data_IF_354572695645
#
_entry.id   IF_354572695645
#
_cell.length_a   1.000
_cell.length_b   1.000
_cell.length_c   1.000
_cell.angle_alpha   90.00
_cell.angle_beta   90.00
_cell.angle_gamma   90.00
#
_symmetry.space_group_name_H-M   'P 1'
#
loop_
_entity.id
_entity.type
_entity.pdbx_description
1 polymer ?
#
# COMPACT_ATOMS: atom_id res chain seq x y z
N UNK A 1 40.02 -17.06 33.60
CA UNK A 1 38.74 -18.13 32.61
C UNK A 1 38.07 -17.53 32.04
N UNK A 2 38.78 -16.11 30.98
CA UNK A 2 37.45 -15.59 30.35
C UNK A 2 36.54 -16.49 29.19
N UNK A 3 35.77 -16.67 28.93
CA UNK A 3 35.14 -16.66 28.07
C UNK A 3 34.69 -16.12 27.00
N UNK A 4 35.52 -16.57 26.05
CA UNK A 4 35.43 -16.08 24.23
C UNK A 4 33.69 -16.23 23.92
N UNK A 5 33.46 -15.13 24.30
CA UNK A 5 31.89 -15.22 23.64
C UNK A 5 32.21 -15.00 21.84
N UNK A 6 32.33 -15.91 20.76
CA UNK A 6 32.17 -16.20 19.59
C UNK A 6 31.01 -15.30 19.08
N UNK A 7 31.26 -14.32 19.33
CA UNK A 7 29.30 -13.82 17.91
C UNK A 7 30.19 -14.44 16.82
N UNK A 8 29.10 -15.17 16.99
CA UNK A 8 28.74 -15.94 15.33
C UNK A 8 28.10 -15.32 14.19
N UNK A 9 28.88 -14.49 13.82
CA UNK A 9 28.53 -13.52 12.22
C UNK A 9 27.99 -14.60 11.30
N UNK A 10 27.13 -14.93 11.51
CA UNK A 10 26.27 -16.01 10.76
C UNK A 10 25.94 -14.78 9.03
N UNK A 11 26.07 -15.73 8.30
CA UNK A 11 25.65 -15.69 7.08
C UNK A 11 24.45 -14.67 6.34
N UNK A 12 23.98 -13.49 7.31
CA UNK A 12 22.81 -12.95 6.85
C UNK A 12 22.96 -11.30 6.72
N UNK A 13 24.36 -11.16 6.05
CA UNK A 13 24.73 -10.25 5.42
C UNK A 13 24.47 -10.03 3.64
N UNK A 14 23.27 -9.72 3.75
CA UNK A 14 21.98 -9.35 2.77
C UNK A 14 22.73 -7.91 2.04
N UNK A 15 23.29 -7.95 0.68
CA UNK A 15 24.26 -7.35 -0.34
C UNK A 15 22.79 -6.22 -0.52
N UNK A 16 23.56 -4.50 -0.08
CA UNK A 16 22.79 -3.42 -0.26
C UNK A 16 23.59 -2.80 -1.13
N UNK A 17 23.14 -1.90 -2.67
CA UNK A 17 23.71 -1.56 -3.41
C UNK A 17 23.70 -0.22 -3.21
N UNK A 18 25.18 0.28 -2.63
CA UNK A 18 25.18 1.70 -2.45
C UNK A 18 25.01 2.73 -3.33
N UNK A 19 24.17 3.72 -3.62
CA UNK A 19 23.71 4.63 -4.41
C UNK A 19 25.04 5.86 -4.43
N UNK A 20 25.93 5.83 -4.94
CA UNK A 20 27.30 7.26 -4.88
C UNK A 20 27.33 7.16 -6.08
N UNK A 21 27.50 8.77 -6.59
CA UNK A 21 27.53 9.28 -7.96
C UNK A 21 29.24 8.82 -8.31
N UNK A 22 29.43 7.94 -9.68
CA UNK A 22 29.98 8.06 -10.17
C UNK A 22 31.08 8.82 -10.51
N UNK A 23 30.82 9.80 -10.58
CA UNK A 23 31.81 11.07 -10.72
C UNK A 23 32.63 11.95 -9.58
N UNK A 24 31.69 12.03 -8.61
CA UNK A 24 31.74 12.44 -6.99
C UNK A 24 32.08 11.31 -6.14
N UNK A 25 31.38 10.75 -6.13
CA UNK A 25 31.20 9.59 -4.87
C UNK A 25 30.17 10.19 -3.69
N UNK A 26 29.50 11.53 -3.85
CA UNK A 26 28.48 11.91 -3.60
C UNK A 26 27.10 11.23 -3.23
N UNK A 27 26.53 11.11 -2.41
CA UNK A 27 24.94 10.30 -2.47
C UNK A 27 24.28 11.07 -3.65
N UNK A 28 23.70 9.86 -4.50
CA UNK A 28 22.75 10.01 -5.50
C UNK A 28 21.93 9.62 -4.84
N UNK A 29 20.43 10.37 -5.56
CA UNK A 29 19.06 10.25 -5.31
C UNK A 29 17.95 10.64 -6.73
N UNK A 30 17.05 9.73 -6.61
CA UNK A 30 16.09 9.88 -7.40
C UNK A 30 15.68 11.06 -7.54
N UNK A 31 15.11 11.62 -8.79
CA UNK A 31 14.73 13.02 -8.76
C UNK A 31 12.90 12.52 -9.26
N UNK A 32 12.13 12.99 -8.86
CA UNK A 32 10.41 12.84 -9.32
C UNK A 32 10.12 13.50 -10.34
N UNK A 33 10.95 14.57 -10.38
CA UNK A 33 10.13 15.62 -11.54
C UNK A 33 10.79 15.01 -12.82
N UNK A 34 12.45 14.64 -12.68
CA UNK A 34 13.07 14.73 -13.88
C UNK A 34 13.28 13.22 -14.43
N UNK A 35 12.60 12.57 -13.45
CA UNK A 35 13.13 10.45 -13.55
C UNK A 35 13.79 10.38 -13.48
N UNK A 36 15.30 10.92 -12.96
CA UNK A 36 16.53 10.68 -13.12
C UNK A 36 17.14 10.28 -11.94
N UNK A 37 18.06 9.45 -11.63
CA UNK A 37 19.17 9.67 -10.25
C UNK A 37 20.08 10.85 -10.59
N UNK A 38 20.00 11.74 -9.36
CA UNK A 38 20.54 13.33 -9.76
C UNK A 38 21.65 13.40 -8.40
N UNK A 39 22.78 13.93 -8.89
CA UNK A 39 23.51 14.15 -7.75
C UNK A 39 23.59 15.67 -7.66
N UNK A 40 23.53 15.74 -6.34
CA UNK A 40 22.73 17.42 -5.85
C UNK A 40 24.57 17.91 -5.65
N UNK A 41 25.09 17.02 -5.24
CA UNK A 41 26.71 18.11 -5.46
C UNK A 41 27.16 18.49 -6.98
N UNK A 42 27.90 17.50 -7.97
CA UNK A 42 28.29 17.77 -9.37
C UNK A 42 27.25 17.85 -9.99
N UNK A 43 26.02 17.64 -10.26
CA UNK A 43 25.26 17.57 -11.08
C UNK A 43 24.60 16.45 -11.99
N UNK A 44 25.35 16.03 -11.81
CA UNK A 44 25.47 14.46 -12.84
C UNK A 44 23.77 13.89 -12.47
N UNK A 45 23.24 13.67 -14.09
CA UNK A 45 22.33 12.75 -14.25
C UNK A 45 22.22 11.59 -15.05
N UNK A 46 21.33 10.45 -14.72
CA UNK A 46 21.36 9.21 -14.81
C UNK A 46 19.95 8.83 -15.06
N UNK A 47 19.84 8.31 -16.54
CA UNK A 47 18.30 8.10 -16.52
C UNK A 47 18.14 6.63 -16.20
N UNK A 48 16.71 6.38 -15.49
CA UNK A 48 16.35 5.57 -15.19
C UNK A 48 15.48 5.27 -15.91
N UNK A 49 15.34 4.31 -17.12
CA UNK A 49 14.39 3.96 -18.36
C UNK A 49 13.87 2.56 -17.63
N UNK A 50 12.34 3.18 -16.77
CA UNK A 50 11.93 2.22 -16.60
C UNK A 50 11.00 1.63 -17.71
N UNK A 51 10.91 0.06 -18.05
CA UNK A 51 9.67 -0.11 -18.49
C UNK A 51 8.16 -0.45 -18.41
N UNK A 52 7.15 0.46 -18.79
CA UNK A 52 5.86 0.32 -18.66
C UNK A 52 5.47 -1.25 -18.66
N UNK A 53 4.95 -2.08 -17.62
CA UNK A 53 4.59 -3.33 -17.71
C UNK A 53 3.17 -3.10 -17.44
N UNK A 54 1.78 -4.10 -17.70
CA UNK A 54 0.55 -3.92 -17.33
C UNK A 54 0.48 -5.47 -17.22
N UNK A 55 1.32 -6.31 -16.69
CA UNK A 55 1.90 -7.50 -16.69
C UNK A 55 1.01 -7.76 -15.53
N UNK A 56 0.35 -8.76 -15.03
CA UNK A 56 -0.06 -8.92 -13.54
C UNK A 56 0.03 -10.89 -13.34
N UNK A 57 0.78 -11.23 -12.47
CA UNK A 57 1.20 -12.14 -12.16
C UNK A 57 0.16 -13.27 -11.36
N UNK A 58 -0.07 -14.28 -11.99
CA UNK A 58 -0.63 -15.22 -11.39
C UNK A 58 -1.09 -15.24 -9.79
N UNK A 59 -2.62 -15.46 -9.17
CA UNK A 59 -2.02 -15.35 -7.73
C UNK A 59 -0.98 -16.76 -7.20
N UNK A 60 -2.08 -17.41 -7.76
CA UNK A 60 -1.26 -19.18 -7.34
C UNK A 60 0.29 -19.28 -7.52
N UNK A 61 0.98 -18.76 -8.40
CA UNK A 61 2.15 -18.91 -9.08
C UNK A 61 2.94 -17.77 -7.70
N UNK A 62 2.58 -16.91 -7.41
CA UNK A 62 2.49 -15.88 -6.15
C UNK A 62 2.79 -16.01 -4.87
N UNK A 63 1.74 -17.02 -5.14
CA UNK A 63 1.65 -18.07 -3.41
C UNK A 63 2.60 -18.78 -3.09
N UNK A 64 3.45 -19.33 -3.70
CA UNK A 64 4.58 -20.32 -3.92
C UNK A 64 5.76 -19.83 -3.15
N UNK A 65 5.61 -18.64 -3.56
CA UNK A 65 6.90 -17.82 -3.34
C UNK A 65 6.91 -17.44 -1.57
N UNK A 66 5.66 -17.12 -1.27
CA UNK A 66 5.36 -16.42 -0.19
C UNK A 66 5.94 -17.02 1.30
N UNK A 67 7.17 -16.75 1.97
CA UNK A 67 7.78 -17.02 2.87
C UNK A 67 7.40 -15.75 4.33
N UNK A 68 8.15 -16.89 5.50
CA UNK A 68 8.07 -15.94 6.34
C UNK A 68 9.36 -15.16 7.12
N UNK A 69 9.42 -13.82 7.51
CA UNK A 69 10.20 -12.75 7.50
C UNK A 69 10.61 -13.61 9.32
N UNK A 70 11.46 -14.42 9.64
CA UNK A 70 11.74 -14.63 10.99
C UNK A 70 12.21 -13.89 11.89
N UNK A 71 12.98 -12.94 11.28
CA UNK A 71 13.86 -12.21 12.26
C UNK A 71 13.28 -10.46 11.82
N UNK A 72 13.21 -9.83 12.91
CA UNK A 72 12.89 -8.80 13.18
C UNK A 72 13.88 -7.34 12.46
N UNK A 73 15.14 -8.32 13.09
CA UNK A 73 16.31 -6.95 12.72
C UNK A 73 17.19 -7.73 11.63
N UNK A 74 17.62 -6.95 10.45
CA UNK A 74 18.99 -7.47 9.62
C UNK A 74 19.89 -6.38 9.87
N UNK A 75 21.42 -7.26 9.45
CA UNK A 75 22.31 -5.91 9.82
C UNK A 75 22.39 -5.30 8.07
N UNK A 76 22.89 -4.08 7.05
CA UNK A 76 23.04 -3.76 6.24
C UNK A 76 24.26 -2.93 6.38
N UNK A 77 25.19 -3.84 5.92
CA UNK A 77 26.82 -3.01 5.58
C UNK A 77 26.73 -1.95 4.40
N UNK A 78 27.38 -1.10 4.50
CA UNK A 78 27.69 0.38 4.13
C UNK A 78 28.66 0.48 3.47
N UNK A 79 28.96 0.45 2.09
CA UNK A 79 30.22 -0.12 1.19
C UNK A 79 30.95 1.59 1.15
N UNK A 80 30.16 2.68 1.27
CA UNK A 80 30.73 3.54 1.19
C UNK A 80 31.90 3.86 2.21
N UNK A 81 31.33 3.44 3.92
CA UNK A 81 31.98 4.00 4.85
C UNK A 81 32.34 2.71 5.50
N UNK A 82 31.74 1.87 5.41
CA UNK A 82 32.15 0.10 6.27
C UNK A 82 31.26 0.48 7.40
N UNK A 83 30.30 0.81 7.76
CA UNK A 83 29.42 0.99 8.97
C UNK A 83 28.61 -0.16 8.32
N UNK A 84 28.07 -0.77 9.89
CA UNK A 84 26.93 -1.91 9.98
C UNK A 84 25.91 -0.86 10.45
N UNK A 85 24.44 -1.35 9.62
CA UNK A 85 23.62 -0.70 10.24
C UNK A 85 22.52 -1.59 11.00
N UNK A 86 22.30 -1.43 11.71
CA UNK A 86 21.04 -2.80 12.44
C UNK A 86 19.72 -2.03 11.46
N UNK A 87 18.68 -2.24 11.15
CA UNK A 87 17.92 -1.96 10.56
C UNK A 87 16.40 -3.29 10.48
N UNK A 88 15.22 -2.95 10.53
CA UNK A 88 14.30 -3.63 10.44
C UNK A 88 14.34 -4.50 9.19
N UNK A 89 14.15 -5.71 9.52
CA UNK A 89 14.10 -7.12 8.49
C UNK A 89 13.11 -6.25 7.04
N UNK A 90 12.08 -5.59 7.29
CA UNK A 90 11.39 -5.29 6.27
C UNK A 90 11.83 -4.19 5.45
N UNK A 91 12.78 -3.57 5.74
CA UNK A 91 13.44 -2.18 5.53
C UNK A 91 14.44 -2.89 3.85
N UNK A 92 13.67 -1.94 2.94
CA UNK A 92 14.56 -2.09 1.69
C UNK A 92 15.50 -1.27 1.14
N UNK A 93 15.00 0.20 1.65
CA UNK A 93 15.93 1.33 1.27
C UNK A 93 16.18 2.04 2.51
N UNK A 94 17.54 2.34 2.96
CA UNK A 94 17.77 3.20 3.88
C UNK A 94 18.66 4.48 3.42
N UNK A 95 19.26 5.17 4.33
CA UNK A 95 20.32 6.17 4.12
C UNK A 95 21.13 5.80 5.76
N UNK A 96 22.35 5.89 4.67
CA UNK A 96 23.56 5.52 5.93
C UNK A 96 23.78 6.59 7.14
N UNK A 97 23.33 6.26 8.45
CA UNK A 97 23.42 7.76 9.50
C UNK A 97 24.59 8.01 9.77
N UNK A 98 25.80 6.98 9.26
CA UNK A 98 27.34 7.47 9.52
C UNK A 98 27.76 8.39 8.14
N UNK A 99 26.96 8.26 7.04
CA UNK A 99 28.05 8.86 5.61
C UNK A 99 26.82 9.65 5.06
N UNK A 100 25.58 9.27 5.50
CA UNK A 100 24.78 9.99 4.28
C UNK A 100 23.99 9.40 3.11
N UNK A 101 24.87 8.05 2.45
CA UNK A 101 24.61 7.51 1.26
C UNK A 101 23.80 6.50 1.69
N UNK A 102 23.12 6.49 0.23
CA UNK A 102 21.60 5.52 -0.31
C UNK A 102 21.80 4.17 -0.14
N UNK A 103 21.65 3.11 0.75
CA UNK A 103 21.67 1.92 0.32
C UNK A 103 19.85 1.39 -0.12
N UNK A 104 19.77 0.77 -1.01
CA UNK A 104 18.48 -0.33 -1.09
C UNK A 104 19.26 -2.10 -1.34
N UNK A 105 18.63 -2.80 -0.81
CA UNK A 105 18.89 -4.16 -0.75
C UNK A 105 18.58 -4.91 -2.04
N UNK A 106 19.63 -5.73 -2.49
CA UNK A 106 19.25 -6.50 -3.86
C UNK A 106 17.97 -6.84 -4.21
N UNK A 107 17.46 -7.25 -4.92
CA UNK A 107 16.55 -7.79 -5.58
C UNK A 107 16.52 -9.60 -5.69
N UNK A 108 17.18 -9.43 -5.49
CA UNK A 108 17.90 -11.35 -5.00
C UNK A 108 17.69 -12.04 -3.70
N UNK A 109 18.20 -10.57 -2.65
CA UNK A 109 18.45 -11.10 -1.61
C UNK A 109 17.14 -10.58 -0.70
N UNK A 110 15.82 -10.17 -1.26
CA UNK A 110 14.49 -10.25 -0.68
C UNK A 110 13.69 -11.54 -0.25
N UNK A 111 13.25 -12.20 0.55
CA UNK A 111 12.65 -13.53 1.03
C UNK A 111 11.41 -13.28 0.70
N UNK A 112 10.88 -13.82 -0.12
CA UNK A 112 9.18 -14.24 -0.78
C UNK A 112 8.57 -13.41 -1.85
N UNK A 113 7.88 -13.11 -2.14
CA UNK A 113 7.61 -12.59 -3.24
C UNK A 113 8.23 -11.21 -3.46
N UNK A 114 8.68 -11.04 -4.72
CA UNK A 114 9.63 -9.86 -5.20
C UNK A 114 8.45 -9.04 -5.63
N UNK A 115 8.96 -7.39 -5.10
CA UNK A 115 8.15 -6.65 -6.28
C UNK A 115 8.47 -6.75 -7.39
N UNK A 116 7.23 -6.67 -8.39
CA UNK A 116 6.97 -6.51 -9.96
C UNK A 116 6.79 -5.49 -10.29
N UNK A 117 6.67 -4.04 -9.12
CA UNK A 117 6.34 -3.25 -10.06
C UNK A 117 6.19 -1.97 -8.94
N UNK A 118 6.32 -0.70 -9.54
CA UNK A 118 7.06 0.65 -8.82
C UNK A 118 5.92 1.59 -9.57
N UNK A 119 5.09 2.43 -8.08
CA UNK A 119 4.67 3.66 -8.62
C UNK A 119 5.61 4.93 -7.93
N UNK A 120 6.72 5.59 -8.66
CA UNK A 120 7.99 6.58 -8.41
C UNK A 120 6.96 7.88 -8.04
N UNK A 121 7.54 8.45 -7.06
CA UNK A 121 7.25 9.48 -6.57
C UNK A 121 7.06 10.87 -7.98
N UNK A 122 6.37 11.46 -7.78
CA UNK A 122 6.37 12.96 -9.08
C UNK A 122 6.19 14.12 -8.31
N UNK A 123 6.59 14.52 -7.43
CA UNK A 123 6.48 15.50 -6.87
C UNK A 123 7.28 16.04 -6.21
N UNK A 124 8.19 16.82 -6.09
CA UNK A 124 9.67 16.74 -5.18
C UNK A 124 9.11 17.39 -4.39
N UNK A 125 9.96 17.07 -3.00
CA UNK A 125 10.01 17.96 -1.60
C UNK A 125 9.51 19.45 -1.71
N UNK A 126 10.01 20.12 -2.69
CA UNK A 126 9.59 21.63 -2.55
C UNK A 126 8.18 21.77 -3.17
N UNK A 127 7.67 20.85 -3.79
CA UNK A 127 5.98 20.49 -4.19
C UNK A 127 5.43 20.43 -2.87
N UNK A 128 6.04 19.54 -2.13
CA UNK A 128 4.82 18.95 -1.35
C UNK A 128 5.04 19.91 -0.55
N UNK A 129 6.21 20.69 -0.12
CA UNK A 129 6.02 21.80 1.01
C UNK A 129 5.46 23.51 0.70
N UNK A 130 5.14 23.31 -0.80
CA UNK A 130 4.14 24.44 -1.04
C UNK A 130 3.14 24.24 -0.93
N UNK A 131 2.28 22.80 -1.36
CA UNK A 131 1.19 22.17 -1.46
C UNK A 131 0.51 22.62 0.37
N UNK A 132 1.58 21.74 1.16
CA UNK A 132 0.78 21.87 2.79
C UNK A 132 1.08 23.34 2.68
N UNK A 133 1.74 23.93 2.65
CA UNK A 133 1.91 25.91 3.65
C UNK A 133 0.39 26.20 2.63
N UNK A 134 0.37 25.99 1.38
CA UNK A 134 -1.03 26.39 0.90
C UNK A 134 -2.82 25.97 1.38
N UNK A 135 -2.24 24.57 1.67
CA UNK A 135 -3.02 23.97 2.62
C UNK A 135 -3.86 24.26 3.87
N UNK A 136 -2.42 24.73 4.59
CA UNK A 136 -2.45 25.03 6.22
C UNK A 136 -2.71 26.58 6.47
N UNK A 137 -2.34 26.98 5.32
CA UNK A 137 -2.97 28.81 5.25
C UNK A 137 -4.98 29.19 4.95
N UNK A 138 -5.22 27.78 4.66
CA UNK A 138 -6.63 27.66 4.32
C UNK A 138 -7.22 26.99 5.89
N UNK A 139 -6.62 26.90 6.71
CA UNK A 139 -7.33 26.36 8.00
C UNK A 139 -7.01 27.59 9.19
N UNK A 140 -8.12 28.15 9.12
CA UNK A 140 -8.76 29.05 10.34
C UNK A 140 -7.73 29.21 11.58
N UNK A 141 -7.82 27.58 12.50
CA UNK A 141 -7.77 27.88 13.85
C UNK A 141 -6.37 27.32 13.93
N UNK A 142 -5.36 27.31 13.01
CA UNK A 142 -3.96 26.48 12.86
C UNK A 142 -3.41 27.93 13.48
N UNK A 143 -2.25 28.16 14.56
CA UNK A 143 -1.74 28.89 15.17
C UNK A 143 -1.03 29.44 14.12
N UNK A 144 -0.30 30.61 13.84
CA UNK A 144 0.18 31.39 13.47
C UNK A 144 2.12 30.72 13.89
N UNK A 145 2.25 30.49 14.56
CA UNK A 145 3.84 29.76 14.76
C UNK A 145 4.05 28.44 14.25
N UNK A 146 2.95 27.43 14.32
CA UNK A 146 3.05 26.42 13.34
C UNK A 146 3.16 26.64 12.37
N UNK A 147 2.51 27.72 11.53
CA UNK A 147 2.58 28.09 9.83
C UNK A 147 3.63 28.76 9.24
N UNK A 148 4.50 28.84 10.42
CA UNK A 148 6.21 29.96 10.18
C UNK A 148 7.23 28.73 10.15
N UNK A 149 6.69 27.42 10.87
CA UNK A 149 7.59 26.22 10.88
C UNK A 149 7.33 25.40 9.72
N UNK A 150 7.17 25.64 8.59
CA UNK A 150 6.51 24.88 7.35
C UNK A 150 7.77 24.70 6.64
N UNK A 151 8.45 25.83 6.40
CA UNK A 151 9.33 26.18 5.52
C UNK A 151 10.98 25.34 6.14
N UNK A 152 10.72 24.66 7.11
CA UNK A 152 12.00 24.34 7.67
C UNK A 152 11.49 22.79 8.10
N UNK A 153 10.32 22.27 7.92
CA UNK A 153 10.09 21.03 7.49
C UNK A 153 10.76 19.86 6.95
N UNK A 154 11.08 19.19 7.88
CA UNK A 154 12.19 17.90 6.70
C UNK A 154 10.98 16.82 6.32
N UNK A 155 11.06 16.61 5.34
CA UNK A 155 9.92 15.83 4.23
C UNK A 155 11.05 14.29 4.35
N UNK A 156 10.17 13.29 4.61
CA UNK A 156 10.70 12.10 4.03
C UNK A 156 10.08 11.20 3.35
N UNK A 157 10.09 10.80 1.76
CA UNK A 157 9.87 9.91 1.12
C UNK A 157 9.78 9.00 1.54
N UNK A 158 8.29 8.23 1.39
CA UNK A 158 8.43 6.34 2.29
C UNK A 158 7.30 5.95 0.88
N UNK A 159 8.11 4.71 0.49
CA UNK A 159 7.71 3.66 -0.28
C UNK A 159 6.91 2.89 0.23
N UNK A 160 5.00 2.25 0.17
CA UNK A 160 4.82 1.49 0.80
C UNK A 160 4.36 0.02 0.74
N UNK A 161 4.78 -0.89 0.78
CA UNK A 161 4.37 -2.19 -0.02
C UNK A 161 2.33 -2.33 0.16
N UNK A 162 2.32 -2.45 -0.82
CA UNK A 162 0.40 -2.88 -1.54
C UNK A 162 0.18 -4.41 -1.75
N UNK A 163 -0.54 -5.28 -1.46
CA UNK A 163 -1.11 -5.81 -2.40
C UNK A 163 -2.14 -5.33 -3.36
N UNK A 164 -2.38 -5.52 -4.96
CA UNK A 164 -3.39 -5.23 -5.75
C UNK A 164 -4.09 -6.34 -6.27
N UNK A 165 -5.29 -6.50 -6.02
CA UNK A 165 -5.78 -8.35 -6.59
C UNK A 165 -6.70 -7.63 -7.17
N UNK A 166 -7.34 -8.61 -8.93
CA UNK A 166 -7.91 -8.49 -9.80
C UNK A 166 -8.83 -9.53 -9.72
N UNK A 167 -10.05 -9.81 -9.46
CA UNK A 167 -11.07 -10.85 -9.69
C UNK A 167 -12.34 -10.67 -10.34
N UNK A 168 -13.09 -11.58 -11.33
CA UNK A 168 -14.36 -11.43 -12.08
C UNK A 168 -15.17 -12.55 -10.85
N UNK A 169 -15.87 -12.20 -10.09
CA UNK A 169 -16.69 -12.70 -9.32
C UNK A 169 -18.19 -13.00 -9.67
N UNK A 170 -18.28 -14.26 -10.16
CA UNK A 170 -19.93 -14.79 -9.80
C UNK A 170 -20.70 -15.22 -8.63
N UNK A 171 -21.65 -14.68 -7.79
CA UNK A 171 -22.35 -14.76 -6.89
C UNK A 171 -23.56 -15.16 -7.19
N UNK A 172 -24.29 -16.33 -5.93
CA UNK A 172 -25.72 -16.80 -5.97
C UNK A 172 -26.02 -16.09 -4.78
N UNK A 173 -27.59 -15.49 -4.93
CA UNK A 173 -28.06 -15.10 -3.21
C UNK A 173 -29.09 -15.30 -3.18
N UNK A 174 -29.64 -15.39 -1.96
CA UNK A 174 -30.84 -15.47 -1.43
C UNK A 174 -31.10 -14.73 -0.51
N UNK A 175 -32.22 -14.15 -0.03
CA UNK A 175 -31.96 -13.22 1.42
C UNK A 175 -33.65 -12.81 1.49
N UNK A 176 -34.06 -12.02 2.55
CA UNK A 176 -35.30 -11.74 3.23
C UNK A 176 -35.01 -9.75 3.25
N UNK A 177 -35.61 -9.11 2.86
CA UNK A 177 -35.60 -7.74 2.91
C UNK A 177 -36.79 -7.15 3.39
N UNK A 178 -36.94 -5.86 3.88
CA UNK A 178 -38.36 -5.48 4.46
C UNK A 178 -38.04 -4.08 4.13
N UNK A 179 -39.47 -3.59 3.80
CA UNK A 179 -39.79 -1.98 3.41
C UNK A 179 -40.73 -1.63 4.75
N UNK A 180 -40.58 -0.33 4.90
CA UNK A 180 -40.76 0.35 5.92
C UNK A 180 -42.12 0.67 5.64
N UNK A 181 -43.56 1.06 5.95
CA UNK A 181 -45.08 1.31 5.42
C UNK A 181 -45.42 1.57 6.87
N UNK A 182 -46.13 2.82 6.77
CA UNK A 182 -47.36 3.72 7.45
C UNK A 182 -48.32 3.22 7.37
N UNK A 183 -49.18 2.45 8.61
CA UNK A 183 -50.50 2.74 8.56
C UNK A 183 -51.17 3.28 9.85
N UNK A 184 -52.60 3.41 9.38
CA UNK A 184 -53.24 4.38 10.71
C UNK A 184 -53.94 3.11 11.83
N UNK A 185 -54.01 2.94 12.63
CA UNK A 185 -54.70 1.89 13.73
C UNK A 185 -55.75 2.73 15.26
N UNK A 186 -56.92 2.38 15.14
CA UNK A 186 -58.00 2.71 15.79
C UNK A 186 -58.56 3.94 15.28
N UNK A 187 -59.66 4.40 16.22
CA UNK A 187 -60.55 5.14 15.81
C UNK A 187 -60.92 6.32 15.98
N UNK A 188 -61.64 7.54 15.74
CA UNK A 188 -62.04 8.61 16.51
C UNK A 188 -60.76 9.14 17.43
N UNK A 189 -60.75 10.02 18.43
CA UNK A 189 -59.41 10.34 19.28
C UNK A 189 -58.52 9.12 19.40
N UNK A 190 -58.50 7.99 19.26
CA UNK A 190 -57.57 6.72 19.99
C UNK A 190 -56.48 6.49 18.36
N UNK A 191 -57.05 7.66 17.29
CA UNK A 191 -56.16 7.26 16.41
C UNK A 191 -54.96 7.26 15.97
N UNK A 192 -53.91 6.53 15.84
CA UNK A 192 -52.50 6.77 15.79
C UNK A 192 -51.59 6.09 14.18
N UNK A 193 -50.97 6.88 14.10
CA UNK A 193 -49.67 6.10 12.92
C UNK A 193 -49.12 4.95 13.47
N UNK A 194 -48.66 3.98 12.82
CA UNK A 194 -47.89 3.01 13.22
C UNK A 194 -47.14 2.65 12.08
N UNK A 195 -45.71 2.37 12.14
CA UNK A 195 -44.68 1.75 11.19
C UNK A 195 -44.42 0.58 11.39
N UNK A 196 -44.64 -0.07 10.30
CA UNK A 196 -44.63 -1.47 10.50
C UNK A 196 -43.96 -1.88 9.07
N UNK A 197 -43.37 -3.43 9.16
CA UNK A 197 -42.23 -3.74 7.99
C UNK A 197 -42.87 -4.77 7.47
N UNK A 198 -42.90 -4.22 6.26
CA UNK A 198 -43.39 -5.38 4.84
C UNK A 198 -42.10 -6.31 4.33
N UNK A 199 -41.92 -7.67 5.34
CA UNK A 199 -40.94 -8.31 4.13
C UNK A 199 -41.04 -8.94 3.18
N UNK A 200 -40.19 -8.65 2.25
CA UNK A 200 -40.10 -10.18 0.75
C UNK A 200 -38.80 -10.87 0.53
N UNK A 201 -39.24 -11.89 -0.47
CA UNK A 201 -37.67 -12.69 -0.49
C UNK A 201 -36.88 -12.08 -1.30
N UNK A 202 -35.71 -12.19 -1.85
CA UNK A 202 -35.06 -11.91 -2.96
C UNK A 202 -33.92 -13.22 -3.05
N UNK A 203 -33.49 -13.49 -4.40
CA UNK A 203 -33.08 -14.39 -4.81
C UNK A 203 -32.33 -14.05 -6.14
N UNK A 204 -31.44 -14.49 -6.56
CA UNK A 204 -30.75 -14.61 -7.99
C UNK A 204 -29.07 -14.47 -8.02
N UNK A 205 -28.57 -13.99 -9.10
CA UNK A 205 -27.51 -13.59 -9.38
C UNK A 205 -26.51 -12.55 -9.68
N UNK A 206 -25.40 -12.28 -9.44
CA UNK A 206 -24.87 -11.02 -9.59
C UNK A 206 -23.20 -11.18 -9.70
N UNK A 207 -22.72 -10.67 -11.32
CA UNK A 207 -21.29 -10.82 -11.53
C UNK A 207 -20.40 -8.95 -10.91
N UNK A 208 -19.80 -9.41 -10.42
CA UNK A 208 -19.24 -7.67 -10.35
C UNK A 208 -17.36 -8.07 -10.18
N UNK A 209 -17.09 -7.35 -11.38
CA UNK A 209 -15.54 -7.83 -11.78
C UNK A 209 -14.75 -6.54 -10.45
N UNK A 210 -13.76 -6.67 -10.16
CA UNK A 210 -12.97 -5.72 -9.05
C UNK A 210 -11.85 -5.82 -10.28
N UNK A 211 -11.06 -4.80 -9.87
CA UNK A 211 -9.75 -4.29 -10.91
C UNK A 211 -8.94 -3.14 -9.83
N UNK A 212 -7.60 -3.46 -9.65
CA UNK A 212 -6.77 -3.33 -8.74
C UNK A 212 -7.39 -2.71 -7.02
N UNK A 213 -8.00 -3.51 -6.32
CA UNK A 213 -8.27 -3.97 -5.11
C UNK A 213 -6.90 -3.99 -4.61
N UNK A 214 -7.14 -2.19 -3.96
CA UNK A 214 -5.37 -2.61 -3.18
C UNK A 214 -5.39 -2.70 -1.12
N UNK A 215 -4.88 -3.72 -1.14
CA UNK A 215 -4.67 -4.09 0.02
C UNK A 215 -2.86 -3.76 0.84
N UNK A 216 -3.24 -2.82 2.41
CA UNK A 216 -1.60 -2.55 2.66
C UNK A 216 -1.12 -3.90 3.03
N UNK A 217 0.04 -3.93 2.41
CA UNK A 217 1.14 -5.13 2.63
C UNK A 217 1.76 -4.48 3.86
N UNK A 218 2.18 -3.07 4.67
CA UNK A 218 3.13 -2.66 5.27
C UNK A 218 2.67 -2.46 6.74
N UNK A 219 3.25 -1.95 7.17
CA UNK A 219 3.84 -2.19 8.88
C UNK A 219 3.08 -0.39 9.02
N UNK A 220 3.85 -0.01 8.71
CA UNK A 220 3.67 2.10 8.43
C UNK A 220 2.71 2.70 8.92
N UNK A 221 1.91 2.16 8.09
CA UNK A 221 0.37 3.16 7.97
C UNK A 221 -0.71 2.11 7.84
N UNK A 222 -1.87 2.58 8.30
CA UNK A 222 -3.03 1.18 8.13
C UNK A 222 -3.62 1.38 6.79
N UNK A 223 -4.80 0.49 6.61
CA UNK A 223 -5.71 0.18 5.30
C UNK A 223 -6.76 1.61 5.35
N UNK A 224 -6.78 2.25 6.65
CA UNK A 224 -8.09 3.52 6.48
C UNK A 224 -6.84 4.45 5.88
N UNK A 225 -5.79 5.01 6.45
CA UNK A 225 -5.00 5.67 5.88
C UNK A 225 -4.31 5.72 4.20
N UNK A 226 -4.21 4.28 3.62
CA UNK A 226 -4.22 3.66 2.25
C UNK A 226 -5.54 3.99 1.76
N UNK A 227 -6.03 4.33 1.86
CA UNK A 227 -7.73 4.09 1.43
C UNK A 227 -7.63 5.67 1.01
N UNK A 228 -7.42 6.63 2.11
CA UNK A 228 -7.67 8.22 2.33
C UNK A 228 -6.27 8.46 1.02
N UNK A 229 -5.62 7.80 0.78
CA UNK A 229 -4.40 8.55 0.03
C UNK A 229 -5.26 8.07 -1.53
N UNK A 230 -5.70 7.03 -2.05
CA UNK A 230 -6.54 6.56 -2.75
C UNK A 230 -7.02 7.69 -3.53
N UNK A 231 -7.15 7.46 -5.28
CA UNK A 231 -6.75 6.27 -6.27
C UNK A 231 -4.96 6.25 -6.09
N UNK A 232 -4.50 5.43 -6.20
CA UNK A 232 -3.09 5.52 -6.83
C UNK A 232 -3.24 5.00 -8.11
N UNK A 233 -2.56 5.35 -9.27
CA UNK A 233 -2.42 5.39 -9.96
C UNK A 233 -1.70 4.07 -10.67
N UNK A 234 -1.89 3.27 -10.71
CA UNK A 234 -1.55 1.72 -11.05
C UNK A 234 -1.22 1.27 -12.52
N UNK A 235 -2.20 1.83 -13.55
CA UNK A 235 -1.89 2.31 -14.61
C UNK A 235 -0.90 2.78 -15.36
N UNK A 236 0.08 3.77 -14.40
CA UNK A 236 1.37 4.88 -14.84
C UNK A 236 2.48 3.96 -13.88
N UNK A 237 2.23 2.70 -13.47
CA UNK A 237 3.70 1.68 -12.81
C UNK A 237 4.40 1.48 -13.88
N UNK A 238 5.67 0.89 -13.29
CA UNK A 238 6.80 0.50 -13.85
C UNK A 238 7.19 -0.48 -13.64
N UNK A 239 7.62 -1.59 -14.44
CA UNK A 239 8.75 -2.34 -13.70
C UNK A 239 9.44 -1.95 -12.36
N UNK A 240 9.30 -3.14 -11.57
CA UNK A 240 10.45 -2.50 -10.42
C UNK A 240 12.02 -2.32 -10.51
N UNK A 241 12.37 -1.27 -9.98
CA UNK A 241 13.52 -1.11 -10.22
C UNK A 241 13.67 -0.29 -8.93
N UNK A 242 15.33 -0.72 -8.65
CA UNK A 242 15.79 -0.50 -6.93
C UNK A 242 16.00 0.99 -7.00
N UNK A 243 15.98 1.57 -8.57
CA UNK A 243 16.80 2.53 -8.71
C UNK A 243 15.87 3.67 -8.07
N UNK A 244 14.35 3.80 -8.05
CA UNK A 244 13.71 4.46 -7.90
C UNK A 244 13.41 4.60 -6.33
N UNK A 245 14.12 3.75 -5.74
CA UNK A 245 13.99 3.76 -3.90
C UNK A 245 15.19 4.57 -3.60
N UNK A 246 16.44 5.45 -4.76
CA UNK A 246 17.30 5.57 -4.08
C UNK A 246 16.84 6.99 -3.41
N UNK A 247 17.03 7.33 -2.20
CA UNK A 247 17.03 8.58 -1.49
C UNK A 247 15.78 8.34 -0.63
N UNK A 248 14.86 7.59 -0.89
CA UNK A 248 13.67 7.59 -0.12
C UNK A 248 13.62 6.50 0.91
N UNK A 249 12.84 6.10 2.28
CA UNK A 249 12.58 4.96 2.74
C UNK A 249 11.83 4.15 2.05
N UNK A 250 12.31 2.88 2.54
CA UNK A 250 11.29 1.39 1.88
C UNK A 250 10.97 0.48 2.80
N UNK A 251 9.96 -0.07 2.14
CA UNK A 251 9.40 -1.77 3.40
C UNK A 251 9.08 -2.57 2.36
N UNK A 252 9.41 -3.58 2.61
CA UNK A 252 9.28 -4.79 1.90
C UNK A 252 7.84 -5.14 2.93
N UNK A 253 6.93 -6.18 1.92
CA UNK A 253 5.37 -6.42 2.73
C UNK A 253 6.00 -7.40 4.06
N UNK A 254 4.89 -7.06 5.18
CA UNK A 254 4.61 -7.85 6.83
C UNK A 254 3.64 -8.03 6.66
N UNK A 255 2.53 -7.95 5.62
CA UNK A 255 1.56 -8.58 5.46
C UNK A 255 1.62 -10.08 4.14
N UNK A 256 1.58 -11.07 4.71
CA UNK A 256 2.25 -12.39 3.67
C UNK A 256 0.67 -12.33 3.14
N UNK A 257 0.84 -12.68 1.13
CA UNK A 257 -0.08 -12.78 0.44
C UNK A 257 -0.92 -13.28 0.51
N UNK A 258 -1.51 -14.87 1.13
CA UNK A 258 -2.44 -15.40 1.92
C UNK A 258 -3.50 -14.08 3.02
N UNK A 259 -3.08 -13.55 3.54
CA UNK A 259 -3.39 -12.87 4.88
C UNK A 259 -3.97 -11.36 3.76
N UNK A 260 -3.35 -11.42 2.95
CA UNK A 260 -3.57 -10.13 2.06
C UNK A 260 -4.53 -10.27 1.16
N UNK A 261 -4.80 -11.83 0.34
CA UNK A 261 -6.30 -12.23 -0.07
C UNK A 261 -7.45 -12.57 0.37
N UNK A 262 -6.92 -12.72 2.30
CA UNK A 262 -8.47 -12.83 2.79
C UNK A 262 -9.09 -11.72 3.04
N UNK A 263 -8.07 -10.90 3.43
CA UNK A 263 -8.62 -9.47 3.89
C UNK A 263 -9.12 -8.62 1.99
N UNK A 264 -8.72 -8.87 1.02
CA UNK A 264 -9.11 -8.70 -0.67
C UNK A 264 -10.37 -9.82 -0.08
N UNK A 265 -10.74 -10.38 -0.30
CA UNK A 265 -12.21 -11.31 -0.30
C UNK A 265 -13.09 -10.92 0.82
N UNK A 266 -12.84 -10.30 1.76
CA UNK A 266 -13.98 -9.46 2.94
C UNK A 266 -13.87 -8.14 2.39
N UNK A 267 -13.45 -7.39 1.79
CA UNK A 267 -13.95 -6.42 0.80
C UNK A 267 -14.37 -6.25 -0.42
N UNK A 268 -14.49 -7.31 -1.25
CA UNK A 268 -14.98 -7.93 -2.30
C UNK A 268 -16.08 -7.87 -2.12
N UNK A 269 -16.54 -8.96 -0.86
CA UNK A 269 -17.71 -9.90 -0.38
C UNK A 269 -18.64 -8.64 -0.14
N UNK A 270 -18.13 -7.84 0.98
CA UNK A 270 -18.81 -6.08 0.67
C UNK A 270 -19.15 -5.35 -0.28
N UNK A 271 -18.62 -5.06 -1.34
CA UNK A 271 -18.93 -4.69 -2.84
C UNK A 271 -19.69 -5.34 -3.36
N UNK A 272 -20.26 -6.85 -3.57
CA UNK A 272 -20.90 -7.80 -4.01
C UNK A 272 -22.33 -7.66 -2.99
N UNK A 273 -22.25 -7.83 -1.76
CA UNK A 273 -23.52 -7.51 -1.47
C UNK A 273 -24.02 -5.96 -1.63
N UNK A 274 -23.13 -5.04 -1.42
CA UNK A 274 -23.85 -3.63 -1.70
C UNK A 274 -24.22 -3.58 -3.18
N UNK A 275 -24.05 -4.46 -4.05
CA UNK A 275 -24.18 -4.41 -5.70
C UNK A 275 -25.07 -5.15 -5.66
N UNK A 276 -25.45 -6.18 -4.81
CA UNK A 276 -26.89 -6.97 -4.78
C UNK A 276 -27.93 -6.11 -4.02
N UNK A 277 -27.80 -5.27 -3.33
CA UNK A 277 -28.34 -4.42 -2.35
C UNK A 277 -28.97 -3.53 -3.11
N UNK A 278 -28.35 -2.53 -3.74
CA UNK A 278 -28.97 -1.69 -4.58
C UNK A 278 -29.40 -2.01 -5.47
N UNK A 279 -29.51 -3.06 -6.21
CA UNK A 279 -30.75 -3.61 -6.80
C UNK A 279 -32.25 -3.55 -6.31
N UNK A 280 -32.36 -2.99 -4.95
CA UNK A 280 -33.47 -3.61 -4.64
C UNK A 280 -34.16 -2.10 -3.62
N UNK A 281 -35.24 -1.66 -3.40
CA UNK A 281 -35.93 -1.00 -2.78
C UNK A 281 -36.63 -1.44 -1.32
N UNK A 282 -34.98 -1.52 -0.22
CA UNK A 282 -35.24 -1.53 0.71
C UNK A 282 -35.14 -0.83 1.87
N UNK A 283 -35.85 -0.49 3.29
CA UNK A 283 -35.42 -0.30 4.35
C UNK A 283 -34.48 -1.14 5.88
N UNK A 284 -35.14 -2.53 5.69
CA UNK A 284 -34.08 -3.53 6.23
C UNK A 284 -33.53 -4.86 5.55
N UNK A 285 -32.62 -5.05 6.00
CA UNK A 285 -32.11 -6.55 5.97
C UNK A 285 -32.48 -7.53 6.98
N UNK A 286 -33.14 -8.35 6.71
CA UNK A 286 -33.71 -9.28 7.79
C UNK A 286 -32.30 -10.40 7.87
N UNK A 287 -32.24 -11.13 6.39
CA UNK A 287 -30.87 -11.43 6.16
C UNK A 287 -30.34 -12.00 4.78
N UNK A 288 -29.19 -12.07 4.31
CA UNK A 288 -28.77 -11.99 2.92
C UNK A 288 -27.45 -13.57 2.88
N UNK A 289 -27.84 -13.87 2.28
CA UNK A 289 -26.63 -15.03 2.06
C UNK A 289 -26.24 -14.61 0.45
N UNK A 290 -25.41 -15.22 0.85
CA UNK A 290 -24.21 -14.30 -0.49
C UNK A 290 -23.28 -15.71 -0.76
N UNK A 291 -23.38 -16.51 -1.86
CA UNK A 291 -21.92 -17.27 -2.28
C UNK A 291 -21.20 -17.04 -3.55
N UNK A 292 -20.06 -16.60 -3.56
CA UNK A 292 -19.14 -15.97 -4.55
C UNK A 292 -18.25 -17.10 -4.96
N UNK A 293 -18.10 -17.06 -6.09
CA UNK A 293 -16.73 -17.78 -6.42
C UNK A 293 -16.33 -16.66 -7.06
N UNK A 294 -14.95 -16.54 -6.80
CA UNK A 294 -13.61 -15.64 -7.46
C UNK A 294 -12.57 -16.81 -8.26
N UNK A 295 -12.96 -15.69 -9.72
CA UNK A 295 -11.99 -16.26 -10.93
C UNK A 295 -11.26 -15.49 -11.37
N UNK A 296 -10.21 -15.74 -12.26
CA UNK A 296 -9.25 -14.74 -12.90
C UNK A 296 -8.53 -13.77 -11.37
N UNK A 297 -7.64 -14.56 -10.54
CA UNK A 297 -7.31 -13.97 -9.34
C UNK A 297 -5.74 -13.68 -9.91
N UNK A 298 -5.65 -12.11 -10.27
CA UNK A 298 -4.17 -11.89 -10.32
C UNK A 298 -3.70 -10.66 -8.96
N UNK A 299 -3.02 -10.96 -9.27
CA UNK A 299 -1.89 -9.84 -8.04
C UNK A 299 -1.16 -9.59 -8.96
N UNK A 300 -0.74 -8.05 -8.01
CA UNK A 300 0.35 -7.04 -8.33
C UNK A 300 1.15 -6.50 -7.31
N UNK A 301 2.09 -6.95 -7.15
CA UNK A 301 2.82 -6.32 -5.94
C UNK A 301 3.56 -5.10 -6.28
N UNK A 302 3.29 -3.94 -5.69
CA UNK A 302 3.56 -2.69 -5.63
C UNK A 302 4.61 -2.27 -4.64
#
# INVERSE_FOLDING_TARGET
MEEDKNVIIDEANREAEDYSCPSCGAPIKFSPEKRVLHCDYCGLEINVDGKRSQEENDFFEGSQEDSDWSEETKVVHCDNCGANNVVNSSEISITCPFCGSNQVVETNELSGVKPNRVIPFRISEEQVKKNYSSWMKKKFFVPSKVKKQIPHLVLHGVYLPIWTFDSNTFSIYNGRLGKHYTRTVGSGKNRRTVTEVRYFNVHGSKQVTFDDLIVNAGSKIDQSEINALAPFDTNHSFEYDKRYLAGFSSEHYVVRLKAGWDNAKIRMNAGIRNAILSGYNYDVVSYLNVNTTFNNICLLYT
#
